data_IF_537532782942
#
_entry.id   IF_537532782942
#
_cell.length_a   1.000
_cell.length_b   1.000
_cell.length_c   1.000
_cell.angle_alpha   90.00
_cell.angle_beta   90.00
_cell.angle_gamma   90.00
#
_symmetry.space_group_name_H-M   'P 1'
#
loop_
_entity.id
_entity.type
_entity.pdbx_description
1 polymer ?
#
# COMPACT_ATOMS: atom_id res chain seq x y z
N UNK A 1 14.63 -14.24 -10.68
CA UNK A 1 14.34 -13.22 -12.09
C UNK A 1 13.05 -12.84 -12.62
N UNK A 2 11.82 -13.99 -12.09
CA UNK A 2 10.10 -13.35 -12.01
C UNK A 2 9.87 -12.10 -11.65
N UNK A 3 10.40 -11.62 -10.24
CA UNK A 3 9.99 -10.49 -9.77
C UNK A 3 9.72 -9.34 -10.23
N UNK A 4 11.20 -9.03 -10.47
CA UNK A 4 11.82 -7.77 -11.61
C UNK A 4 10.65 -7.72 -12.70
N UNK A 5 10.28 -8.78 -13.77
CA UNK A 5 9.63 -8.61 -14.38
C UNK A 5 8.21 -8.25 -14.34
N UNK A 6 7.16 -8.91 -13.38
CA UNK A 6 6.25 -8.89 -12.93
C UNK A 6 5.82 -6.84 -12.68
N UNK A 7 7.25 -6.94 -11.57
CA UNK A 7 7.03 -5.02 -10.59
C UNK A 7 6.50 -4.48 -12.30
N UNK A 8 7.45 -4.76 -12.81
CA UNK A 8 7.93 -3.53 -14.38
C UNK A 8 6.43 -4.02 -15.23
N UNK A 9 6.30 -4.78 -15.48
CA UNK A 9 5.02 -4.99 -15.99
C UNK A 9 3.37 -4.46 -15.27
N UNK A 10 3.61 -4.58 -14.15
CA UNK A 10 2.33 -3.55 -13.51
C UNK A 10 2.42 -2.31 -13.87
N UNK A 11 3.28 -1.40 -13.94
CA UNK A 11 3.73 -0.29 -14.10
C UNK A 11 3.61 -0.16 -15.57
N UNK A 12 3.86 -1.03 -16.95
CA UNK A 12 4.12 -1.18 -18.62
C UNK A 12 2.56 -0.98 -18.61
N UNK A 13 1.58 -2.14 -17.88
CA UNK A 13 -0.09 -2.07 -18.19
C UNK A 13 -0.54 -1.12 -17.90
N UNK A 14 -0.44 0.35 -17.64
CA UNK A 14 -0.77 1.41 -17.28
C UNK A 14 -2.17 1.58 -16.32
N UNK A 15 -2.09 0.48 -16.03
CA UNK A 15 -3.68 0.72 -15.03
C UNK A 15 -3.82 1.11 -13.67
N UNK A 16 -2.43 1.86 -13.11
CA UNK A 16 -2.54 3.00 -12.16
C UNK A 16 -1.37 4.63 -12.37
N UNK A 17 -0.58 4.65 -12.68
CA UNK A 17 0.29 5.74 -13.36
C UNK A 17 1.85 5.08 -14.06
N UNK A 18 2.37 5.70 -14.91
CA UNK A 18 4.02 5.65 -15.07
C UNK A 18 4.96 5.49 -13.74
N UNK A 19 5.75 4.64 -13.73
CA UNK A 19 7.04 4.42 -12.59
C UNK A 19 7.38 5.98 -12.44
N UNK A 20 7.66 7.14 -13.46
CA UNK A 20 7.46 8.93 -12.95
C UNK A 20 7.24 8.84 -11.96
N UNK A 21 5.49 9.13 -12.12
CA UNK A 21 4.61 9.50 -11.24
C UNK A 21 4.68 8.29 -10.09
N UNK A 22 4.53 7.56 -9.97
CA UNK A 22 4.48 6.56 -8.70
C UNK A 22 5.41 7.15 -7.87
N UNK A 23 6.74 7.72 -8.18
CA UNK A 23 7.99 7.85 -7.80
C UNK A 23 7.75 9.02 -7.04
N UNK A 24 7.08 10.32 -8.07
CA UNK A 24 7.01 11.34 -7.04
C UNK A 24 5.62 11.29 -5.99
N UNK A 25 4.73 10.52 -5.97
CA UNK A 25 3.56 10.28 -5.27
C UNK A 25 4.03 9.54 -4.09
N UNK A 26 5.25 8.79 -4.22
CA UNK A 26 6.37 8.23 -3.17
C UNK A 26 7.00 9.05 -2.77
N UNK A 27 7.54 10.22 -2.83
CA UNK A 27 8.25 11.39 -2.53
C UNK A 27 7.65 12.00 -1.54
N UNK A 28 6.39 12.79 -2.36
CA UNK A 28 5.53 13.65 -1.52
C UNK A 28 4.56 12.53 -0.53
N UNK A 29 4.20 11.40 -0.21
CA UNK A 29 3.87 10.37 1.10
C UNK A 29 5.06 10.90 2.03
N UNK A 30 6.38 10.41 1.56
CA UNK A 30 7.45 10.49 2.75
C UNK A 30 7.77 12.24 3.22
N UNK A 31 7.91 12.71 2.43
CA UNK A 31 7.96 14.33 2.68
C UNK A 31 6.11 14.76 3.76
N UNK A 32 5.44 14.45 3.22
CA UNK A 32 3.90 14.20 4.57
C UNK A 32 4.29 13.75 5.54
N UNK A 33 4.76 12.81 5.92
CA UNK A 33 5.30 12.35 7.12
C UNK A 33 6.13 12.78 7.54
N UNK A 34 7.06 13.27 6.92
CA UNK A 34 7.80 13.93 7.65
C UNK A 34 7.68 15.25 8.35
N UNK A 35 7.01 16.16 7.23
CA UNK A 35 6.50 17.44 8.22
C UNK A 35 5.51 17.30 9.25
N UNK A 36 4.73 15.94 9.17
CA UNK A 36 3.39 15.70 10.25
C UNK A 36 4.01 14.60 11.67
N UNK A 37 5.48 14.19 11.86
CA UNK A 37 6.29 13.54 12.70
C UNK A 37 5.46 13.94 14.27
N UNK A 38 5.71 15.14 14.41
CA UNK A 38 5.13 15.78 15.67
C UNK A 38 3.82 16.39 15.93
N UNK A 39 2.93 15.89 14.75
CA UNK A 39 1.42 15.80 14.87
C UNK A 39 0.67 14.71 15.24
N UNK A 40 -0.94 14.60 14.98
CA UNK A 40 -1.45 13.21 15.26
C UNK A 40 -1.39 12.28 14.95
N UNK A 41 -0.73 11.35 15.14
CA UNK A 41 -0.37 10.26 13.90
C UNK A 41 -1.27 9.79 13.13
N UNK A 42 -2.87 9.92 13.39
CA UNK A 42 -4.07 9.50 12.43
C UNK A 42 -4.06 10.09 10.86
N UNK A 43 -3.28 11.30 11.11
CA UNK A 43 -3.35 12.06 10.07
C UNK A 43 -2.52 11.44 8.70
N UNK A 44 -1.60 11.03 9.24
CA UNK A 44 0.00 9.68 8.52
C UNK A 44 -0.81 8.94 8.34
N UNK A 45 -1.42 7.97 9.20
CA UNK A 45 -2.41 6.60 9.16
C UNK A 45 -3.06 6.95 7.56
N UNK A 46 -3.96 8.16 8.19
CA UNK A 46 -5.12 8.00 6.96
C UNK A 46 -4.50 8.05 5.78
N UNK A 47 -3.31 8.77 5.48
CA UNK A 47 -2.92 8.76 4.57
C UNK A 47 -2.42 7.70 3.58
N UNK A 48 -1.39 7.30 4.49
CA UNK A 48 -0.64 5.64 3.89
C UNK A 48 -2.07 5.12 3.60
N UNK A 49 -3.13 4.50 4.84
CA UNK A 49 -4.09 3.78 3.85
C UNK A 49 -5.15 4.32 3.18
N UNK A 50 -5.24 5.28 2.44
CA UNK A 50 -6.06 6.14 1.52
C UNK A 50 -5.06 5.84 -0.05
N UNK A 51 -3.74 5.55 0.23
CA UNK A 51 -2.54 5.11 -0.96
C UNK A 51 -3.04 3.53 -1.22
N UNK A 52 -3.18 2.80 -0.12
CA UNK A 52 -3.59 1.21 0.05
C UNK A 52 -4.83 0.94 -0.20
N UNK A 53 -5.65 1.55 -0.01
CA UNK A 53 -6.77 1.60 -0.96
C UNK A 53 -7.07 1.63 -2.16
N UNK A 54 -6.52 2.64 -2.89
CA UNK A 54 -6.51 2.89 -4.29
C UNK A 54 -5.40 1.99 -4.86
N UNK A 55 -4.43 1.65 -4.08
CA UNK A 55 -3.85 -0.15 -5.04
C UNK A 55 -4.76 -1.18 -4.86
N UNK A 56 -5.27 -1.12 -4.01
CA UNK A 56 -6.79 -2.34 -4.07
C UNK A 56 -7.65 -2.22 -5.40
N UNK A 57 -8.00 -1.22 -5.26
CA UNK A 57 -9.51 -0.35 -6.73
C UNK A 57 -8.64 -1.03 -8.11
N UNK A 58 -7.37 -0.17 -7.89
CA UNK A 58 -6.80 -1.00 -9.90
C UNK A 58 -6.14 -2.39 -9.98
N UNK A 59 -5.85 -3.03 -8.74
CA UNK A 59 -5.50 -4.43 -8.59
C UNK A 59 -6.59 -5.45 -8.18
N UNK A 60 -7.14 -5.29 -7.12
CA UNK A 60 -8.86 -5.78 -7.43
C UNK A 60 -7.97 -7.42 -6.41
N UNK A 61 -7.28 -6.99 -5.62
CA UNK A 61 -6.77 -7.88 -4.42
C UNK A 61 -5.61 -8.75 -5.37
N UNK A 62 -5.25 -8.54 -6.63
CA UNK A 62 -3.86 -9.56 -6.86
C UNK A 62 -2.16 -8.87 -5.80
N UNK A 63 -2.00 -7.95 -5.32
CA UNK A 63 -1.08 -7.65 -4.51
C UNK A 63 -1.07 -8.74 -3.54
N UNK A 64 -1.88 -9.27 -2.99
CA UNK A 64 -2.01 -9.53 -1.47
C UNK A 64 -1.40 -10.92 -1.76
N UNK A 65 -1.37 -11.68 -3.26
CA UNK A 65 -0.46 -12.96 -3.03
C UNK A 65 1.23 -13.18 -3.02
N UNK A 66 2.05 -11.73 -3.50
CA UNK A 66 2.72 -11.31 -3.58
C UNK A 66 3.35 -10.78 -2.48
N UNK A 67 4.73 -11.37 -2.19
CA UNK A 67 5.51 -10.38 -0.79
C UNK A 67 5.66 -9.03 -1.44
N UNK A 68 5.19 -8.03 -2.20
CA UNK A 68 4.84 -7.03 -2.67
C UNK A 68 5.37 -5.57 -1.78
N UNK A 69 4.87 -6.16 -0.22
CA UNK A 69 4.72 -5.33 1.05
C UNK A 69 6.40 -5.17 1.50
N UNK A 70 6.49 -6.05 1.72
CA UNK A 70 7.49 -6.89 1.95
C UNK A 70 9.30 -6.33 1.11
N UNK A 71 9.05 -6.75 0.26
CA UNK A 71 10.00 -6.24 -1.20
C UNK A 71 9.82 -5.00 -1.58
N UNK A 72 8.62 -3.97 -1.08
CA UNK A 72 8.85 -2.53 -1.30
C UNK A 72 9.29 -1.84 0.36
N UNK A 73 9.22 -2.69 1.34
CA UNK A 73 9.42 -2.09 2.69
C UNK A 73 11.08 -2.45 3.22
N UNK A 74 11.73 -3.18 1.97
CA UNK A 74 13.18 -4.30 1.63
C UNK A 74 13.63 -3.14 0.65
N UNK A 75 13.47 -2.20 -0.51
CA UNK A 75 13.90 -1.68 -1.52
C UNK A 75 14.04 -0.19 -0.79
N UNK A 76 13.06 0.43 -0.02
CA UNK A 76 12.87 1.17 0.39
C UNK A 76 14.41 1.64 1.83
N UNK A 77 13.90 0.71 2.28
CA UNK A 77 15.51 0.40 3.40
C UNK A 77 16.34 0.38 2.91
N UNK A 78 16.94 -0.42 2.13
CA UNK A 78 18.23 -0.31 1.15
C UNK A 78 18.69 0.51 0.48
N UNK A 79 17.74 1.33 0.00
CA UNK A 79 17.63 3.13 -0.63
C UNK A 79 17.94 4.04 0.62
N UNK A 80 17.71 3.91 1.45
CA UNK A 80 18.05 4.62 2.85
C UNK A 80 19.72 4.61 3.15
N UNK A 81 19.69 3.19 3.46
CA UNK A 81 21.06 2.39 4.34
C UNK A 81 22.20 3.42 2.81
N UNK A 82 22.21 3.13 1.96
CA UNK A 82 22.80 3.48 0.67
C UNK A 82 22.88 5.17 0.50
N UNK A 83 22.11 5.77 0.95
CA UNK A 83 21.77 7.39 1.05
C UNK A 83 23.14 7.88 1.70
N UNK A 84 24.06 9.19 1.50
CA UNK A 84 24.70 9.87 1.86
C UNK A 84 24.65 10.32 3.27
N UNK A 85 23.04 11.28 3.67
CA UNK A 85 22.94 11.35 4.74
C UNK A 85 22.88 10.68 5.63
N UNK A 86 22.68 9.02 5.26
CA UNK A 86 22.34 7.88 6.23
C UNK A 86 23.12 7.12 6.64
N UNK A 87 23.88 6.78 5.83
CA UNK A 87 24.61 6.04 5.18
C UNK A 87 26.02 6.18 6.67
N UNK A 88 26.44 4.83 7.52
CA UNK A 88 26.95 4.78 8.41
C UNK A 88 26.51 5.45 9.69
N UNK A 89 25.52 6.23 10.14
CA UNK A 89 24.76 6.52 11.00
C UNK A 89 23.74 5.79 11.62
N UNK A 90 24.09 5.44 12.11
CA UNK A 90 23.21 3.90 12.74
C UNK A 90 21.80 4.29 13.41
N UNK A 91 21.45 5.55 14.48
CA UNK A 91 20.44 6.03 14.68
C UNK A 91 19.61 6.79 13.43
N UNK A 92 20.02 7.54 12.63
CA UNK A 92 19.83 8.06 11.61
C UNK A 92 19.20 6.81 10.83
N UNK A 93 19.73 5.77 10.77
CA UNK A 93 19.22 4.59 9.85
C UNK A 93 17.97 4.02 10.45
N UNK A 94 17.68 3.81 11.90
CA UNK A 94 16.97 3.28 12.47
C UNK A 94 15.65 4.15 12.38
N UNK A 95 15.70 5.64 12.04
CA UNK A 95 15.04 6.38 12.21
C UNK A 95 14.08 6.37 11.25
N UNK A 96 14.51 5.65 9.64
CA UNK A 96 14.67 5.78 8.86
C UNK A 96 13.49 4.35 8.24
N UNK A 97 14.20 3.23 9.19
CA UNK A 97 13.46 2.05 8.94
C UNK A 97 12.26 2.24 9.49
N UNK A 98 12.13 2.61 10.91
CA UNK A 98 11.06 2.87 11.72
C UNK A 98 10.40 3.59 10.65
N UNK A 99 10.28 4.36 10.15
CA UNK A 99 9.40 5.52 9.09
C UNK A 99 8.91 4.86 7.91
N UNK A 100 9.48 3.53 7.58
CA UNK A 100 9.41 3.09 6.33
C UNK A 100 8.60 1.51 6.58
N UNK A 101 8.85 1.09 8.15
CA UNK A 101 8.36 -0.18 8.65
C UNK A 101 6.54 1.03 8.99
N UNK A 102 6.46 1.99 9.21
CA UNK A 102 5.18 2.89 9.23
C UNK A 102 4.69 2.64 8.52
N UNK A 103 5.06 3.30 6.65
CA UNK A 103 4.52 3.25 5.96
C UNK A 103 4.02 2.25 4.95
N UNK A 104 4.74 1.33 5.28
CA UNK A 104 4.64 -0.37 4.44
C UNK A 104 3.28 -0.66 5.47
N UNK A 105 3.46 -0.67 6.80
CA UNK A 105 2.41 -0.93 7.66
C UNK A 105 0.57 -0.60 7.42
N UNK A 106 0.85 0.71 7.11
CA UNK A 106 -0.48 1.74 7.10
C UNK A 106 -0.75 1.20 5.58
N UNK A 107 -0.18 1.40 4.76
CA UNK A 107 -0.21 1.44 3.16
C UNK A 107 -1.38 -0.59 2.56
N UNK A 108 -0.39 -1.24 3.72
CA UNK A 108 -0.78 -2.68 3.63
C UNK A 108 -1.98 -2.96 4.46
N UNK A 109 -2.59 -2.12 5.57
CA UNK A 109 -4.21 -1.64 6.02
C UNK A 109 -5.08 -1.29 5.25
N UNK A 110 -4.71 -0.04 4.89
CA UNK A 110 -5.77 0.35 3.62
C UNK A 110 -6.22 -0.50 2.83
N UNK A 111 -4.69 -1.17 1.56
CA UNK A 111 -5.69 -2.68 1.15
C UNK A 111 -6.17 -3.06 1.32
N UNK A 112 -6.10 -3.61 3.10
CA UNK A 112 -6.68 -4.82 3.29
C UNK A 112 -7.97 -4.76 3.97
N UNK A 113 -8.25 -3.33 3.98
CA UNK A 113 -9.44 -2.94 4.52
C UNK A 113 -9.95 -2.54 3.58
N UNK A 114 -9.69 -2.15 2.09
CA UNK A 114 -10.75 -1.77 1.28
C UNK A 114 -11.00 -3.34 0.30
N UNK A 115 -10.05 -4.35 0.61
CA UNK A 115 -10.19 -5.98 0.26
C UNK A 115 -11.53 -6.09 1.28
N UNK A 116 -11.74 -6.12 2.27
CA UNK A 116 -12.57 -6.35 3.38
C UNK A 116 -14.04 -5.91 3.14
N UNK A 117 -14.02 -4.81 2.94
CA UNK A 117 -15.21 -3.68 1.96
C UNK A 117 -15.79 -4.58 0.85
N UNK A 118 -15.24 -4.93 -0.45
CA UNK A 118 -15.22 -5.37 -1.58
C UNK A 118 -16.44 -6.35 -1.58
N UNK A 119 -15.37 -7.41 -0.23
CA UNK A 119 -15.89 -8.79 -0.25
C UNK A 119 -17.61 -8.89 0.51
N UNK A 120 -16.98 -7.79 1.35
CA UNK A 120 -18.86 -7.83 1.88
C UNK A 120 -19.96 -7.42 1.18
N UNK A 121 -19.23 -6.46 0.35
CA UNK A 121 -20.88 -5.98 -0.54
C UNK A 121 -20.72 -7.14 -1.65
N UNK A 122 -20.10 -7.73 -2.07
CA UNK A 122 -20.22 -9.13 -2.92
C UNK A 122 -21.20 -9.56 -2.02
N UNK A 123 -20.99 -10.03 -1.05
CA UNK A 123 -22.17 -10.95 0.01
C UNK A 123 -23.39 -10.75 0.36
N UNK A 124 -23.69 -9.22 0.42
CA UNK A 124 -24.63 -8.62 0.12
C UNK A 124 -25.80 -8.92 -0.54
N UNK A 125 -24.85 -8.80 -2.20
CA UNK A 125 -25.44 -9.22 -3.42
C UNK A 125 -26.20 -10.83 -3.74
N UNK A 126 -25.65 -11.80 -2.68
CA UNK A 126 -26.28 -12.56 -2.58
C UNK A 126 -27.23 -12.94 -1.27
N UNK A 127 -28.55 -12.08 -1.52
CA UNK A 127 -29.50 -12.02 -0.38
C UNK A 127 -30.25 -13.19 -0.85
N UNK A 128 -30.74 -14.47 -0.66
CA UNK A 128 -31.27 -15.42 -1.74
C UNK A 128 -32.45 -15.02 -1.34
N UNK A 129 -33.63 -14.42 -2.53
CA UNK A 129 -34.83 -14.10 -2.46
C UNK A 129 -35.83 -15.56 -1.73
N UNK A 130 -36.10 -15.01 -0.82
CA UNK A 130 -37.26 -15.79 -0.05
C UNK A 130 -38.23 -16.60 -1.18
N UNK A 131 -38.47 -17.43 -1.73
CA UNK A 131 -39.13 -17.98 -2.49
C UNK A 131 -40.29 -18.07 -1.24
N UNK A 132 -41.43 -17.11 -1.37
CA UNK A 132 -42.75 -17.21 -0.88
C UNK A 132 -43.18 -18.55 -1.12
N UNK A 133 -43.42 -19.79 -0.97
CA UNK A 133 -44.24 -20.82 -0.89
C UNK A 133 -45.84 -20.15 -0.99
N UNK A 134 -46.47 -19.61 -1.16
CA UNK A 134 -47.44 -19.54 -1.67
C UNK A 134 -48.45 -20.52 -2.48
N UNK A 135 -49.35 -20.94 -2.30
CA UNK A 135 -49.87 -22.09 -3.44
C UNK A 135 -49.61 -23.59 -3.66
N UNK A 136 -49.95 -24.54 -2.85
CA UNK A 136 -51.11 -25.44 -2.97
C UNK A 136 -51.01 -26.36 -1.84
#
# INVERSE_FOLDING_TARGET
MFQKMSIVEGFLSGKCCDQKEHLRVLIELIDYLMQNLNGPVRCCQQKCQQIGEKHFIIFGGSLNKVRIWDDFGECLSDAFAKSEPVRGKREAFKAWITLTTFLVEYTRIGYLQQSKKRSLASNSLFVPQKQNASDF
#
